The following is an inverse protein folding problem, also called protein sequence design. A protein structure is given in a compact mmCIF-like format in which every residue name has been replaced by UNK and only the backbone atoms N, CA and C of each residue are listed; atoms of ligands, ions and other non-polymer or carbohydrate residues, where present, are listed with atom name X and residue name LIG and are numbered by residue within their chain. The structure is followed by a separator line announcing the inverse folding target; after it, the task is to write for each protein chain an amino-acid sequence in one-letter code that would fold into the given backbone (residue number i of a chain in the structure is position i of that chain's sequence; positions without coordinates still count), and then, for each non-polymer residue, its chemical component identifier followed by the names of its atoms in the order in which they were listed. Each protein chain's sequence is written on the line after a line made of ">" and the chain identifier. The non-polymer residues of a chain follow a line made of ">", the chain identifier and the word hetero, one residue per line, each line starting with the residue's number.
data_IF_488705878450
#
_entry.id   IF_488705878450
#
_cell.length_a   1.000
_cell.length_b   1.000
_cell.length_c   1.000
_cell.angle_alpha   90.00
_cell.angle_beta   90.00
_cell.angle_gamma   90.00
#
_symmetry.space_group_name_H-M   'P 1'
#
loop_
_entity.id
_entity.type
_entity.pdbx_description
1 polymer ?
#
# COMPACT_ATOMS: atom_id res chain seq x y z
N UNK A 1 -15.10 9.06 -2.26
CA UNK A 1 -14.90 7.70 -1.93
C UNK A 1 -13.66 6.82 -2.21
N UNK A 2 -12.91 7.24 -3.18
CA UNK A 2 -11.37 6.65 -2.92
C UNK A 2 -10.54 6.85 -1.92
N UNK A 3 -10.27 7.74 -1.22
CA UNK A 3 -9.44 7.89 -0.23
C UNK A 3 -9.92 7.66 0.95
N UNK A 4 -11.39 6.95 0.97
CA UNK A 4 -11.48 6.23 2.26
C UNK A 4 -11.44 4.57 1.77
N UNK A 5 -11.63 4.31 0.52
CA UNK A 5 -11.34 2.71 0.15
C UNK A 5 -9.66 2.60 0.33
N UNK A 6 -8.78 3.16 0.20
CA UNK A 6 -7.25 2.99 0.20
C UNK A 6 -6.59 2.92 1.84
N UNK A 7 -7.59 3.87 2.60
CA UNK A 7 -7.38 3.88 4.10
C UNK A 7 -7.95 2.30 4.82
N UNK A 8 -9.01 1.93 4.24
CA UNK A 8 -9.37 0.64 4.67
C UNK A 8 -8.81 -0.87 4.27
N UNK A 9 -8.26 -0.36 2.84
CA UNK A 9 -7.08 -1.49 2.51
C UNK A 9 -5.75 -1.24 3.40
N UNK A 10 -5.59 -0.52 3.38
CA UNK A 10 -4.35 -0.30 4.18
C UNK A 10 -4.21 -0.50 5.64
N UNK A 11 -5.56 0.06 6.66
CA UNK A 11 -6.09 -0.99 7.86
C UNK A 11 -6.00 -2.18 7.88
N UNK A 12 -6.68 -2.75 6.92
CA UNK A 12 -6.85 -4.08 6.56
C UNK A 12 -5.78 -5.08 6.46
N UNK A 13 -4.76 -4.50 5.04
CA UNK A 13 -3.59 -4.96 5.20
C UNK A 13 -2.45 -5.01 6.63
N UNK A 14 -2.64 -3.91 6.93
CA UNK A 14 -2.04 -3.94 8.41
C UNK A 14 -1.94 -4.77 9.54
N UNK A 15 -3.71 -4.94 9.55
CA UNK A 15 -3.89 -5.85 10.43
C UNK A 15 -3.68 -7.35 10.44
N UNK A 16 -3.80 -7.59 8.94
CA UNK A 16 -3.76 -8.89 8.10
C UNK A 16 -2.03 -9.21 8.51
N UNK A 17 -1.18 -7.94 8.58
CA UNK A 17 0.35 -8.41 8.43
C UNK A 17 0.65 -8.31 9.70
N UNK A 18 0.17 -7.62 11.07
CA UNK A 18 0.19 -8.13 12.14
C UNK A 18 -0.44 -9.52 12.78
N UNK A 19 -1.56 -9.92 12.42
CA UNK A 19 -1.89 -11.31 12.26
C UNK A 19 -1.00 -11.98 11.97
N UNK A 20 -0.46 -12.23 10.79
CA UNK A 20 0.98 -12.65 9.96
C UNK A 20 1.89 -13.16 10.73
N UNK A 21 2.45 -11.67 11.94
CA UNK A 21 3.57 -12.26 12.20
C UNK A 21 3.63 -12.53 13.10
N UNK A 22 2.31 -12.72 13.94
CA UNK A 22 1.51 -13.54 15.17
C UNK A 22 1.67 -15.03 15.07
N UNK A 23 0.76 -15.66 13.51
CA UNK A 23 1.52 -16.99 13.13
C UNK A 23 2.64 -17.36 12.95
N UNK A 24 3.59 -16.48 12.46
CA UNK A 24 4.87 -17.02 12.15
C UNK A 24 5.91 -17.09 13.46
N UNK A 25 5.65 -15.66 14.15
CA UNK A 25 7.01 -15.88 15.44
C UNK A 25 6.43 -16.68 16.45
N UNK A 26 5.31 -16.90 16.34
CA UNK A 26 3.84 -17.36 18.02
C UNK A 26 4.18 -16.61 19.20
N UNK A 27 4.18 -16.80 20.01
CA UNK A 27 3.62 -16.43 21.50
C UNK A 27 3.18 -17.24 22.47
N UNK A 28 4.53 -17.84 23.35
CA UNK A 28 4.39 -18.46 24.79
C UNK A 28 3.34 -17.62 25.39
N UNK A 29 3.54 -16.68 25.56
CA UNK A 29 2.63 -15.60 26.53
C UNK A 29 1.00 -16.37 26.45
N UNK A 30 0.56 -16.51 25.09
CA UNK A 30 -0.40 -16.44 24.44
C UNK A 30 -1.41 -18.08 24.37
N UNK A 31 -0.23 -19.20 24.29
CA UNK A 31 -0.24 -20.68 24.55
C UNK A 31 -0.02 -20.01 22.74
N UNK A 32 0.12 -19.67 21.52
CA UNK A 32 0.27 -19.69 20.89
C UNK A 32 1.18 -19.84 19.98
N UNK A 33 0.95 -21.40 19.24
CA UNK A 33 1.78 -22.11 18.33
C UNK A 33 2.50 -21.10 17.16
N UNK A 34 3.31 -21.71 16.88
CA UNK A 34 3.85 -21.56 15.23
C UNK A 34 2.83 -22.01 14.45
N UNK A 35 1.70 -21.75 13.83
CA UNK A 35 1.19 -22.65 12.49
C UNK A 35 1.78 -22.51 11.22
N UNK A 36 2.56 -21.34 10.98
CA UNK A 36 3.33 -21.64 9.34
C UNK A 36 3.93 -22.99 9.79
N UNK A 37 4.90 -23.46 10.85
CA UNK A 37 5.43 -24.93 10.50
C UNK A 37 4.40 -26.10 9.70
N UNK A 38 2.91 -25.79 10.47
CA UNK A 38 2.30 -26.79 9.78
C UNK A 38 1.44 -26.88 8.37
N UNK A 39 1.62 -24.91 8.43
CA UNK A 39 0.23 -24.39 7.42
C UNK A 39 1.15 -23.53 6.33
N UNK A 40 2.33 -24.05 6.05
CA UNK A 40 3.36 -23.21 4.92
C UNK A 40 2.80 -22.32 3.91
N UNK A 41 1.89 -23.64 2.81
CA UNK A 41 1.06 -23.05 1.62
C UNK A 41 0.35 -21.74 2.33
N UNK A 42 -0.25 -21.81 3.32
CA UNK A 42 -0.78 -20.43 3.47
C UNK A 42 -0.67 -19.07 3.75
N UNK A 43 0.80 -19.31 4.56
CA UNK A 43 1.63 -18.52 5.18
C UNK A 43 2.07 -17.73 4.11
N UNK A 44 2.52 -18.89 3.20
CA UNK A 44 3.40 -18.13 2.03
C UNK A 44 2.74 -17.40 1.09
N UNK A 45 0.79 -17.92 0.91
CA UNK A 45 0.30 -16.88 0.03
C UNK A 45 -0.30 -15.93 0.81
N UNK A 46 -0.50 -15.88 1.65
CA UNK A 46 -0.48 -14.67 2.63
C UNK A 46 0.08 -13.33 2.22
N UNK A 47 1.71 -13.75 2.66
CA UNK A 47 2.76 -13.04 2.38
C UNK A 47 2.85 -12.46 1.63
N UNK A 48 2.76 -13.40 0.37
CA UNK A 48 3.48 -13.12 -1.22
C UNK A 48 1.86 -11.83 -1.60
N UNK A 49 0.75 -11.90 -1.11
CA UNK A 49 -0.37 -11.13 -0.96
C UNK A 49 0.12 -9.48 -0.50
N UNK A 50 0.62 -9.90 0.75
CA UNK A 50 0.87 -8.57 1.53
C UNK A 50 2.06 -8.15 0.85
N UNK A 51 3.09 -8.37 0.36
CA UNK A 51 3.88 -8.24 -0.06
C UNK A 51 3.65 -7.20 -1.30
N UNK A 52 3.14 -8.00 -2.38
CA UNK A 52 2.69 -7.57 -3.80
C UNK A 52 1.61 -6.25 -3.76
N UNK A 53 0.82 -6.31 -2.37
CA UNK A 53 -0.07 -4.94 -1.96
C UNK A 53 0.93 -3.93 -1.89
N UNK A 54 2.59 -3.53 -0.90
CA UNK A 54 3.17 -3.15 -0.66
C UNK A 54 3.40 -2.60 -1.90
N UNK A 55 4.39 -3.51 -3.37
CA UNK A 55 4.74 -3.13 -4.39
C UNK A 55 3.73 -2.39 -4.96
N UNK A 56 2.42 -2.75 -5.42
CA UNK A 56 1.49 -1.91 -6.19
C UNK A 56 1.67 -0.73 -5.50
N UNK A 57 1.51 -0.30 -4.00
CA UNK A 57 1.38 0.94 -3.63
C UNK A 57 2.14 1.43 -4.03
N UNK A 58 3.72 1.17 -3.79
CA UNK A 58 4.94 2.03 -4.52
C UNK A 58 5.19 2.39 -5.93
N UNK A 59 4.37 1.26 -6.78
CA UNK A 59 4.09 1.53 -8.00
C UNK A 59 3.14 2.43 -8.61
N UNK A 60 1.81 2.99 -7.60
CA UNK A 60 1.16 4.16 -8.05
C UNK A 60 1.89 5.21 -7.48
N UNK A 61 2.56 5.43 -6.67
CA UNK A 61 2.80 6.64 -6.40
C UNK A 61 3.71 7.07 -7.58
N UNK A 62 5.01 5.85 -7.70
CA UNK A 62 5.57 6.58 -8.86
C UNK A 62 5.34 6.79 -10.41
N UNK A 63 4.08 6.25 -10.30
CA UNK A 63 3.04 6.28 -11.77
C UNK A 63 2.42 8.13 -11.23
N UNK A 64 2.05 8.51 -10.25
CA UNK A 64 1.25 9.62 -10.15
C UNK A 64 1.84 10.56 -9.89
N UNK A 65 3.86 10.62 -9.24
CA UNK A 65 4.11 11.45 -9.97
C UNK A 65 4.62 11.90 -11.24
N UNK A 66 5.37 10.75 -11.45
CA UNK A 66 5.56 10.94 -13.44
C UNK A 66 4.22 11.31 -13.83
N UNK A 67 2.78 11.07 -13.64
CA UNK A 67 1.65 12.03 -13.91
C UNK A 67 1.82 13.52 -14.45
N UNK A 68 2.20 14.19 -12.77
CA UNK A 68 2.10 15.11 -12.18
C UNK A 68 3.19 15.52 -12.72
N UNK A 69 4.50 15.17 -12.80
CA UNK A 69 5.49 15.62 -13.87
C UNK A 69 5.80 16.02 -15.40
N UNK A 70 4.91 14.77 -16.05
CA UNK A 70 4.36 14.92 -17.52
C UNK A 70 3.90 16.10 -17.15
N UNK A 71 2.70 16.45 -16.53
CA UNK A 71 1.29 17.40 -16.51
C UNK A 71 2.37 18.72 -16.73
N UNK A 72 3.32 19.35 -15.56
CA UNK A 72 3.83 20.25 -15.27
C UNK A 72 4.84 20.57 -16.26
N UNK A 73 5.38 19.65 -17.36
CA UNK A 73 6.46 19.90 -18.09
C UNK A 73 6.03 20.26 -19.57
N UNK A 74 4.83 19.32 -19.72
CA UNK A 74 3.84 19.84 -20.82
C UNK A 74 3.53 21.17 -21.14
N UNK A 75 2.70 21.61 -19.54
CA UNK A 75 2.34 22.91 -19.58
C UNK A 75 3.28 24.26 -19.21
N UNK A 76 4.24 23.94 -18.48
CA UNK A 76 5.08 24.65 -18.52
C UNK A 76 5.49 25.18 -19.90
N UNK A 77 4.93 26.45 -20.54
CA UNK A 77 4.75 28.06 -19.91
C UNK A 77 3.61 29.22 -20.45
N UNK A 78 2.75 28.27 -20.24
CA UNK A 78 1.29 29.07 -21.18
C UNK A 78 -0.10 29.23 -19.74
N UNK A 79 0.42 28.59 -18.87
CA UNK A 79 -1.67 28.99 -17.27
C UNK A 79 -0.43 29.27 -16.33
N UNK A 80 0.21 29.52 -16.33
CA UNK A 80 0.75 31.06 -14.81
C UNK A 80 0.60 32.25 -15.41
N UNK A 81 -0.24 32.34 -16.45
CA UNK A 81 -1.13 33.62 -17.03
C UNK A 81 -2.73 33.50 -17.00
N UNK A 82 -2.93 32.37 -16.88
CA UNK A 82 -4.56 32.65 -16.83
C UNK A 82 -4.88 32.43 -14.87
N UNK A 83 -3.99 31.80 -14.10
CA UNK A 83 -4.11 32.52 -12.56
C UNK A 83 -4.00 34.03 -12.21
N UNK A 84 -3.28 34.38 -12.85
CA UNK A 84 -3.54 35.95 -12.56
C UNK A 84 -4.30 36.80 -13.74
N UNK A 85 -5.00 36.10 -14.38
CA UNK A 85 -6.00 37.27 -14.60
C UNK A 85 -7.78 36.81 -14.51
N UNK A 86 -7.78 36.01 -13.25
CA UNK A 86 -8.94 35.81 -12.78
C UNK A 86 -9.08 36.08 -10.89
N UNK A 87 -8.18 37.21 -10.83
CA UNK A 87 -7.83 37.92 -9.36
C UNK A 87 -8.38 39.54 -9.85
#
# INVERSE_FOLDING_TARGET
>A
MEETAVYVVFAGASAAAQHSLLVVTGSRELQWMKWCYKFTRFCFQIGSAIILNYIAAVLMIILSFISAFNLFRLYSPKRYFQFKSSS
#
